data_IF_036234473499
#
_entry.id   IF_036234473499
#
_cell.length_a   1.000
_cell.length_b   1.000
_cell.length_c   1.000
_cell.angle_alpha   90.00
_cell.angle_beta   90.00
_cell.angle_gamma   90.00
#
_symmetry.space_group_name_H-M   'P 1'
#
loop_
_entity.id
_entity.type
_entity.pdbx_description
1 polymer ?
#
# COMPACT_ATOMS: atom_id res chain seq x y z
N UNK A 1 13.96 18.95 4.05
CA UNK A 1 13.12 18.26 5.19
C UNK A 1 13.25 17.00 5.10
N UNK A 2 13.60 16.36 5.31
CA UNK A 2 13.76 14.22 5.46
C UNK A 2 12.49 14.09 5.25
N UNK A 3 12.19 13.14 4.26
CA UNK A 3 11.19 12.52 3.88
C UNK A 3 10.34 11.65 5.24
N UNK A 4 8.91 12.46 6.32
CA UNK A 4 8.82 11.78 6.74
C UNK A 4 7.98 10.09 6.85
N UNK A 5 8.07 9.26 7.40
CA UNK A 5 7.23 7.75 7.59
C UNK A 5 5.35 8.20 8.11
N UNK A 6 4.75 7.97 7.32
CA UNK A 6 3.29 8.02 7.10
C UNK A 6 2.90 6.78 7.30
N UNK A 7 1.81 6.40 8.26
CA UNK A 7 0.61 5.50 8.36
C UNK A 7 -0.39 6.09 7.31
N UNK A 8 -1.16 5.54 6.73
CA UNK A 8 -2.70 5.90 6.07
C UNK A 8 -3.28 4.86 6.20
N UNK A 9 -4.48 4.92 6.72
CA UNK A 9 -5.72 3.95 6.89
C UNK A 9 -6.37 4.04 5.41
N UNK A 10 -6.43 2.94 4.83
CA UNK A 10 -7.31 3.22 3.24
C UNK A 10 -8.66 1.82 3.16
N UNK A 11 -9.47 2.33 3.48
CA UNK A 11 -10.90 1.89 3.33
C UNK A 11 -11.97 2.38 1.88
N UNK A 12 -12.23 1.13 1.25
CA UNK A 12 -13.08 1.69 0.15
C UNK A 12 -14.19 1.65 0.43
N UNK A 13 -14.96 3.21 -0.27
CA UNK A 13 -15.99 3.78 0.14
C UNK A 13 -16.90 3.28 -1.18
N UNK A 14 -17.03 1.93 -1.96
CA UNK A 14 -17.75 0.70 -2.75
C UNK A 14 -17.27 -0.25 -2.73
N UNK A 15 -18.19 -1.23 -3.39
CA UNK A 15 -17.82 -2.92 -3.54
C UNK A 15 -16.87 -2.83 -5.17
N UNK A 16 -16.87 -1.41 -5.84
CA UNK A 16 -16.08 -1.36 -6.99
C UNK A 16 -14.24 -0.94 -6.47
N UNK A 17 -14.00 0.19 -5.34
CA UNK A 17 -13.08 0.32 -4.92
C UNK A 17 -12.59 -0.85 -4.11
N UNK A 18 -12.67 -1.94 -3.20
CA UNK A 18 -12.84 -2.90 -3.08
C UNK A 18 -11.64 -3.71 -3.90
N UNK A 19 -12.16 -3.81 -4.71
CA UNK A 19 -11.34 -4.81 -5.66
C UNK A 19 -10.40 -3.86 -6.84
N UNK A 20 -10.31 -2.68 -6.64
CA UNK A 20 -9.51 -1.65 -7.58
C UNK A 20 -8.33 -2.18 -7.59
N UNK A 21 -7.49 -2.61 -6.55
CA UNK A 21 -5.89 -3.29 -6.34
C UNK A 21 -5.81 -4.69 -6.66
N UNK A 22 -7.07 -5.39 -6.87
CA UNK A 22 -7.35 -6.66 -7.22
C UNK A 22 -7.16 -6.45 -8.88
N UNK A 23 -8.23 -5.38 -9.36
CA UNK A 23 -7.86 -5.28 -10.83
C UNK A 23 -6.83 -4.91 -11.73
N UNK A 24 -5.68 -3.96 -10.51
CA UNK A 24 -4.34 -3.63 -11.26
C UNK A 24 -3.74 -4.62 -10.87
N UNK A 25 -3.30 -5.50 -10.18
CA UNK A 25 -2.89 -6.45 -10.25
C UNK A 25 -2.79 -7.61 -11.13
N UNK A 26 -4.33 -7.86 -11.65
CA UNK A 26 -4.69 -8.83 -12.63
C UNK A 26 -3.97 -8.14 -14.17
N UNK A 27 -4.34 -7.08 -14.41
CA UNK A 27 -4.11 -6.09 -15.35
C UNK A 27 -2.70 -6.73 -15.76
N UNK A 28 -1.44 -6.25 -14.43
CA UNK A 28 -0.37 -5.88 -14.33
C UNK A 28 0.47 -7.32 -15.01
N UNK A 29 -0.44 -8.64 -13.87
CA UNK A 29 0.52 -10.00 -14.10
C UNK A 29 -0.36 -10.55 -16.22
N UNK A 30 -1.06 -10.38 -16.52
CA UNK A 30 -1.55 -10.61 -17.61
C UNK A 30 -1.04 -9.60 -18.26
N UNK A 31 0.18 -8.99 -18.44
CA UNK A 31 0.66 -7.80 -19.52
C UNK A 31 0.12 -6.96 -19.87
N UNK A 32 -1.06 -6.95 -19.48
CA UNK A 32 -2.07 -5.95 -20.24
C UNK A 32 -2.36 -4.63 -19.86
N UNK A 33 -1.16 -4.39 -18.89
CA UNK A 33 -0.71 -2.84 -18.32
C UNK A 33 0.70 -3.49 -17.61
N UNK A 34 1.81 -2.02 -17.93
CA UNK A 34 2.81 -2.29 -17.55
C UNK A 34 2.87 -2.10 -15.93
N UNK A 35 4.03 -2.39 -14.90
CA UNK A 35 3.93 -1.89 -13.61
C UNK A 35 3.89 -0.70 -13.18
N UNK A 36 2.07 -0.18 -12.64
CA UNK A 36 1.94 1.05 -11.98
C UNK A 36 3.72 1.57 -11.42
N UNK A 37 3.37 2.69 -12.04
CA UNK A 37 4.50 3.88 -11.84
C UNK A 37 3.83 4.41 -10.76
N UNK A 38 2.88 4.78 -10.77
CA UNK A 38 1.70 5.86 -10.12
C UNK A 38 0.56 5.35 -9.73
N UNK A 39 0.07 5.54 -8.23
CA UNK A 39 -1.66 5.26 -7.97
C UNK A 39 -2.02 6.05 -7.20
N UNK A 40 -2.96 6.38 -7.61
CA UNK A 40 -4.29 7.91 -7.12
C UNK A 40 -4.85 6.77 -6.22
N UNK A 41 -4.39 6.98 -4.75
CA UNK A 41 -5.32 6.90 -3.28
C UNK A 41 -5.56 8.00 -2.46
N UNK A 42 -7.15 7.95 -3.33
CA UNK A 42 -7.63 9.30 -2.65
C UNK A 42 -6.93 10.92 -2.84
N UNK A 43 -6.32 11.56 -2.33
CA UNK A 43 -6.10 12.52 -2.23
C UNK A 43 -4.11 12.48 -2.49
N UNK A 44 -4.28 11.18 -2.31
CA UNK A 44 -2.64 10.73 -2.35
C UNK A 44 -2.19 10.00 -3.98
N UNK A 45 -0.90 10.25 -4.41
CA UNK A 45 -0.29 10.07 -5.53
C UNK A 45 1.07 9.62 -5.58
N UNK A 46 0.61 8.05 -4.71
CA UNK A 46 1.83 7.38 -4.89
C UNK A 46 2.51 6.55 -5.42
N UNK A 47 4.17 6.05 -5.67
CA UNK A 47 4.43 5.34 -6.02
C UNK A 47 4.43 3.65 -5.26
N UNK A 48 4.30 3.02 -6.07
CA UNK A 48 4.46 1.44 -5.24
C UNK A 48 5.70 0.95 -5.08
N UNK A 49 6.10 0.75 -3.92
CA UNK A 49 7.64 -0.06 -4.29
C UNK A 49 7.78 -1.26 -3.78
N UNK A 50 8.14 -1.73 -4.01
CA UNK A 50 8.08 -3.39 -3.92
C UNK A 50 8.26 -4.59 -5.39
N UNK A 51 8.09 -5.95 -5.11
CA UNK A 51 7.63 -6.76 -6.04
C UNK A 51 6.12 -7.05 -6.52
N UNK A 52 5.79 -7.53 -7.50
CA UNK A 52 4.70 -8.08 -8.07
C UNK A 52 3.73 -8.56 -7.17
N UNK A 53 4.37 -9.67 -6.45
CA UNK A 53 3.78 -10.87 -5.03
C UNK A 53 3.71 -10.33 -3.98
N UNK A 54 4.17 -8.97 -4.03
CA UNK A 54 4.10 -8.21 -1.98
C UNK A 54 2.48 -7.26 -3.15
N UNK A 55 2.59 -6.60 -4.18
CA UNK A 55 1.17 -6.31 -4.48
C UNK A 55 -0.03 -6.57 -4.61
N UNK A 56 0.06 -8.08 -5.14
CA UNK A 56 -0.99 -9.01 -4.89
C UNK A 56 -1.25 -9.57 -3.13
N UNK A 57 -0.37 -10.02 -2.71
CA UNK A 57 -0.57 -9.99 -1.06
C UNK A 57 -1.63 -8.64 -0.25
N UNK A 58 -0.85 -7.56 -1.03
CA UNK A 58 -1.61 -6.36 -0.59
C UNK A 58 -3.83 -6.34 -1.03
N UNK A 59 -3.14 -6.52 -2.05
CA UNK A 59 -4.56 -6.54 -2.59
C UNK A 59 -5.35 -7.47 -2.59
N UNK A 60 -5.03 -8.48 -2.46
CA UNK A 60 -6.15 -9.47 -1.48
C UNK A 60 -6.37 -9.13 -0.62
N UNK A 61 -5.53 -8.87 -0.01
CA UNK A 61 -5.88 -8.76 1.79
C UNK A 61 -6.94 -7.37 2.28
N UNK A 62 -6.61 -6.05 0.71
CA UNK A 62 -7.32 -5.52 1.13
C UNK A 62 -8.51 -5.95 0.62
N UNK A 63 -8.80 -7.02 -0.33
CA UNK A 63 -10.22 -7.04 -0.72
C UNK A 63 -11.18 -7.61 -0.37
N UNK A 64 -9.96 -8.92 0.94
CA UNK A 64 -11.13 -9.61 1.76
C UNK A 64 -11.14 -8.98 3.08
N UNK A 65 -10.56 -8.02 3.39
CA UNK A 65 -10.82 -7.33 4.74
C UNK A 65 -11.52 -6.07 4.72
N UNK A 66 -11.73 -5.50 3.52
CA UNK A 66 -12.26 -4.17 2.91
C UNK A 66 -11.41 -2.93 3.93
N UNK A 67 -10.25 -3.02 4.41
CA UNK A 67 -9.48 -2.27 4.88
C UNK A 67 -7.97 -2.77 4.35
N UNK A 68 -7.05 -1.33 4.56
CA UNK A 68 -5.48 -1.79 4.60
C UNK A 68 -4.94 -0.66 4.78
N UNK A 69 -3.91 -0.55 5.15
CA UNK A 69 -2.77 0.10 5.76
C UNK A 69 -1.32 0.37 4.83
N UNK A 70 -1.01 1.28 4.51
CA UNK A 70 -0.81 1.98 3.04
C UNK A 70 0.91 2.44 4.17
N UNK A 71 1.85 2.13 4.39
CA UNK A 71 3.17 2.82 5.20
C UNK A 71 4.13 3.55 3.90
N UNK A 72 4.16 4.81 3.92
CA UNK A 72 4.45 5.88 2.78
C UNK A 72 5.74 6.98 3.39
N UNK A 73 6.51 7.01 2.64
CA UNK A 73 8.19 7.67 2.68
C UNK A 73 7.86 8.79 2.03
N UNK A 74 7.89 10.03 1.82
CA UNK A 74 7.43 11.18 0.60
C UNK A 74 6.39 10.97 -0.23
N UNK A 75 6.43 10.36 -1.13
CA UNK A 75 5.60 9.92 -2.47
C UNK A 75 5.41 8.30 -2.73
N UNK A 76 6.56 7.63 -2.02
CA UNK A 76 6.74 6.05 -2.32
C UNK A 76 6.03 5.80 -1.18
N UNK A 77 5.31 4.43 -1.91
CA UNK A 77 4.60 3.61 -0.60
C UNK A 77 4.89 2.28 -0.76
N UNK A 78 5.34 1.58 0.39
CA UNK A 78 5.74 0.07 0.64
C UNK A 78 4.70 -0.72 0.54
N UNK A 79 4.67 -1.43 -0.75
CA UNK A 79 3.28 -2.45 -0.94
C UNK A 79 3.37 -3.52 0.25
N UNK A 80 5.22 -4.40 0.64
CA UNK A 80 5.76 -5.26 1.49
C UNK A 80 4.85 -4.89 2.91
N UNK A 81 5.33 -3.31 3.21
CA UNK A 81 5.20 -2.89 4.70
C UNK A 81 3.88 -3.80 5.70
N UNK A 82 4.27 -3.74 6.54
CA UNK A 82 3.48 -4.70 7.94
C UNK A 82 3.31 -4.09 8.87
N UNK A 83 2.43 -3.61 9.20
CA UNK A 83 1.82 -3.54 10.82
C UNK A 83 1.63 -4.48 11.84
N UNK A 84 2.60 -4.47 12.83
CA UNK A 84 2.04 -5.62 13.80
C UNK A 84 2.82 -5.33 15.25
N UNK A 85 1.47 -4.80 15.91
CA UNK A 85 1.06 -4.01 17.34
C UNK A 85 1.82 -2.59 17.21
N UNK A 86 2.52 -2.60 17.62
CA UNK A 86 3.46 -1.18 17.89
C UNK A 86 4.75 -0.92 16.83
N UNK A 87 5.07 -2.35 15.91
CA UNK A 87 5.87 -2.29 15.03
C UNK A 87 5.59 -2.22 13.97
N UNK A 88 6.25 -0.91 13.21
CA UNK A 88 6.09 -1.26 11.66
C UNK A 88 7.47 -1.19 11.04
N UNK A 89 7.30 -2.41 10.05
CA UNK A 89 7.91 -2.94 8.87
C UNK A 89 7.90 -2.53 7.24
N UNK A 90 8.69 -1.56 7.18
CA UNK A 90 8.93 -1.09 5.98
C UNK A 90 9.91 -0.41 5.73
N UNK A 91 10.57 -0.66 3.96
CA UNK A 91 11.48 0.14 3.50
C UNK A 91 12.49 -0.47 3.94
N UNK A 92 12.63 -1.70 4.37
CA UNK A 92 13.75 -2.88 4.63
C UNK A 92 13.75 -2.21 6.25
N UNK A 93 13.34 -1.71 6.74
CA UNK A 93 13.83 -1.15 8.37
C UNK A 93 12.74 -1.47 9.16
N UNK A 94 12.85 -1.35 10.48
CA UNK A 94 11.93 -1.70 11.23
C UNK A 94 11.51 -0.18 12.32
N UNK A 95 10.55 0.30 12.63
CA UNK A 95 10.26 1.46 13.45
C UNK A 95 9.38 0.92 14.51
N UNK A 96 9.42 1.38 15.41
CA UNK A 96 8.60 1.40 17.00
C UNK A 96 7.36 2.65 16.89
N UNK A 97 6.20 2.29 17.09
CA UNK A 97 5.14 2.94 16.93
C UNK A 97 5.51 3.53 18.75
N UNK A 98 6.20 4.71 19.00
CA UNK A 98 6.05 5.46 19.80
C UNK A 98 5.06 6.87 20.02
N UNK A 99 4.03 6.43 20.74
CA UNK A 99 2.85 6.77 21.22
C UNK A 99 3.18 8.35 20.28
N UNK A 100 1.70 8.72 19.27
CA UNK A 100 1.70 10.08 18.86
C UNK A 100 0.85 10.85 19.88
N UNK A 101 1.47 11.68 20.06
CA UNK A 101 0.47 12.80 21.30
C UNK A 101 0.39 13.38 19.95
#
# INVERSE_FOLDING_TARGET
MKPKIRVLRVQPSSMSARFAFLAIALRWSLGATPRPARLRIGPHDLAPVGSEAAFWMFALRHALSAQSVLVTRGDHWDVAASVDGDVIRAFGRKFALRQCL
#
